data_IF_854951122042
#
_entry.id   IF_854951122042
#
_cell.length_a   1.000
_cell.length_b   1.000
_cell.length_c   1.000
_cell.angle_alpha   90.00
_cell.angle_beta   90.00
_cell.angle_gamma   90.00
#
_symmetry.space_group_name_H-M   'P 1'
#
loop_
_entity.id
_entity.type
_entity.pdbx_description
1 polymer ?
#
# COMPACT_ATOMS: atom_id res chain seq x y z
N UNK A 1 -5.06 -0.42 7.47
CA UNK A 1 -4.03 -0.78 7.81
C UNK A 1 -3.88 0.40 9.24
N UNK A 2 -5.22 1.13 9.74
CA UNK A 2 -5.71 1.68 11.06
C UNK A 2 -5.37 0.11 12.06
N UNK A 3 -5.76 -1.47 11.34
CA UNK A 3 -5.58 -2.43 12.58
C UNK A 3 -4.07 -2.79 13.00
N UNK A 4 -3.44 -2.02 12.33
CA UNK A 4 -1.45 -2.24 12.48
C UNK A 4 -0.91 -1.26 13.53
N UNK A 5 -0.80 -0.17 13.57
CA UNK A 5 -0.66 1.01 14.21
C UNK A 5 -1.12 1.04 15.54
N UNK A 6 -2.20 0.37 15.83
CA UNK A 6 -2.92 0.19 17.21
C UNK A 6 -2.60 -0.84 17.92
N UNK A 7 -1.80 -1.76 16.96
CA UNK A 7 -0.54 -3.39 17.47
C UNK A 7 0.56 -2.76 18.31
N UNK A 8 1.22 -1.51 17.28
CA UNK A 8 2.31 -1.57 17.57
C UNK A 8 2.63 -0.97 18.57
N UNK A 9 1.45 0.34 18.78
CA UNK A 9 1.31 0.91 19.85
C UNK A 9 1.18 0.03 21.57
N UNK A 10 0.45 -0.90 21.11
CA UNK A 10 -0.09 -2.00 22.22
C UNK A 10 1.05 -2.31 22.74
N UNK A 11 2.05 -3.25 21.37
CA UNK A 11 3.62 -3.96 21.59
C UNK A 11 4.04 -2.94 22.78
N UNK A 12 4.62 -1.77 22.41
CA UNK A 12 5.19 -0.93 22.55
C UNK A 12 4.79 -0.79 24.14
N UNK A 13 3.56 -0.19 24.97
CA UNK A 13 2.82 -0.09 26.20
C UNK A 13 3.18 -1.44 26.81
N UNK A 14 2.85 -2.93 26.18
CA UNK A 14 3.70 -3.92 27.08
C UNK A 14 5.06 -4.28 26.89
N UNK A 15 6.08 -3.83 26.50
CA UNK A 15 7.44 -4.14 26.48
C UNK A 15 8.03 -2.88 27.26
N UNK A 16 7.11 -2.05 27.49
CA UNK A 16 7.37 -0.58 28.49
C UNK A 16 7.13 -1.28 29.87
N UNK A 17 6.10 -1.93 30.39
CA UNK A 17 5.15 -2.55 30.77
C UNK A 17 6.57 -3.65 31.86
N UNK A 18 6.92 -4.76 31.01
CA UNK A 18 7.78 -5.52 30.93
C UNK A 18 8.99 -4.94 31.77
N UNK A 19 9.82 -3.91 31.00
CA UNK A 19 10.80 -3.38 31.31
C UNK A 19 10.59 -2.38 32.71
N UNK A 20 9.48 -2.07 33.13
CA UNK A 20 9.13 -1.44 34.71
C UNK A 20 9.26 -2.56 35.32
N UNK A 21 8.44 -3.83 35.08
CA UNK A 21 8.49 -4.96 35.91
C UNK A 21 9.69 -5.60 36.17
N UNK A 22 10.84 -5.39 35.29
CA UNK A 22 11.79 -5.89 35.49
C UNK A 22 13.08 -5.06 36.35
N UNK A 23 13.10 -3.66 35.85
CA UNK A 23 13.71 -2.72 36.73
C UNK A 23 12.96 -2.76 38.45
N UNK A 24 12.66 -2.94 38.26
CA UNK A 24 11.53 -2.99 40.10
C UNK A 24 12.11 -4.13 40.49
N UNK A 25 11.94 -5.30 39.85
CA UNK A 25 12.08 -6.84 40.45
C UNK A 25 13.59 -6.59 40.49
N UNK A 26 14.71 -6.28 39.65
CA UNK A 26 16.06 -6.00 39.78
C UNK A 26 16.44 -5.12 41.15
N UNK A 27 15.30 -4.09 41.18
CA UNK A 27 15.76 -3.01 42.53
C UNK A 27 15.69 -4.00 43.41
N UNK A 28 14.48 -4.32 43.63
CA UNK A 28 13.93 -5.35 45.04
C UNK A 28 15.25 -7.00 45.29
N UNK A 29 15.71 -7.31 44.07
CA UNK A 29 16.96 -8.40 44.64
C UNK A 29 17.86 -7.38 44.68
N UNK A 30 18.34 -6.41 44.38
CA UNK A 30 19.46 -5.78 44.83
C UNK A 30 19.42 -5.35 45.97
N UNK A 31 18.03 -4.81 46.97
CA UNK A 31 18.01 -4.50 48.05
C UNK A 31 17.92 -5.89 49.22
N UNK A 32 17.89 -6.78 48.44
CA UNK A 32 17.58 -7.70 49.30
C UNK A 32 18.95 -8.20 49.46
N UNK A 33 20.32 -8.46 48.40
CA UNK A 33 21.00 -8.89 48.69
C UNK A 33 22.26 -7.78 49.23
N UNK A 34 21.79 -6.50 49.35
CA UNK A 34 22.74 -5.36 50.18
C UNK A 34 22.03 -4.57 50.91
N UNK A 35 20.95 -4.78 51.36
CA UNK A 35 20.29 -4.24 52.34
C UNK A 35 20.01 -4.74 54.20
N UNK A 36 20.23 -3.94 55.18
CA UNK A 36 20.06 -3.93 55.99
C UNK A 36 19.04 -5.51 57.15
N UNK A 37 17.96 -5.49 56.14
CA UNK A 37 16.83 -6.56 56.86
C UNK A 37 16.70 -7.99 56.68
N UNK A 38 17.54 -8.40 57.01
CA UNK A 38 17.09 -10.17 57.45
C UNK A 38 15.90 -10.23 59.06
N UNK A 39 15.11 -9.12 59.06
CA UNK A 39 14.44 -9.40 59.74
C UNK A 39 13.35 -9.98 59.19
N UNK A 40 12.09 -10.56 59.99
CA UNK A 40 10.37 -10.69 59.00
C UNK A 40 9.84 -10.04 58.60
N UNK A 41 10.13 -8.39 58.93
CA UNK A 41 9.17 -7.16 57.70
C UNK A 41 9.59 -7.16 56.62
N UNK A 42 11.01 -7.11 55.93
CA UNK A 42 11.65 -7.58 54.86
C UNK A 42 10.83 -8.60 53.73
N UNK A 43 10.13 -9.64 54.37
CA UNK A 43 9.36 -10.68 53.83
C UNK A 43 8.17 -10.43 53.44
N UNK A 44 7.54 -9.66 54.31
CA UNK A 44 6.22 -8.84 54.37
C UNK A 44 6.38 -8.26 52.83
N UNK A 45 7.04 -7.05 52.54
CA UNK A 45 7.16 -6.52 51.71
C UNK A 45 7.43 -7.20 50.07
N UNK A 46 7.96 -8.27 50.01
CA UNK A 46 8.91 -9.06 48.99
C UNK A 46 7.01 -9.85 48.78
N UNK A 47 6.39 -10.20 49.80
CA UNK A 47 5.60 -11.26 49.48
C UNK A 47 3.84 -10.24 48.89
N UNK A 48 4.26 -8.92 49.14
CA UNK A 48 3.09 -7.67 48.98
C UNK A 48 3.64 -7.52 47.51
N UNK A 49 4.73 -7.14 46.96
CA UNK A 49 5.04 -6.89 45.26
C UNK A 49 4.50 -8.20 44.82
N UNK A 50 5.07 -9.45 44.88
CA UNK A 50 4.95 -10.78 44.42
C UNK A 50 3.37 -10.49 44.16
N UNK A 51 2.13 -10.82 44.67
CA UNK A 51 1.41 -10.30 45.01
C UNK A 51 0.64 -9.44 43.79
N UNK A 52 0.77 -8.25 44.13
CA UNK A 52 1.12 -7.14 42.88
C UNK A 52 1.06 -7.56 41.74
N UNK A 53 2.34 -7.97 41.05
CA UNK A 53 2.98 -8.70 40.10
C UNK A 53 1.95 -9.91 39.44
N UNK A 54 1.64 -10.81 40.55
CA UNK A 54 0.80 -11.74 40.02
C UNK A 54 -0.64 -11.20 39.77
N UNK A 55 -0.76 -10.13 40.41
CA UNK A 55 -2.75 -9.65 40.24
C UNK A 55 -2.60 -9.28 39.06
N UNK A 56 -1.39 -8.40 38.37
CA UNK A 56 -1.62 -7.61 37.28
C UNK A 56 -1.24 -8.29 35.80
N UNK A 57 -0.67 -9.52 35.86
CA UNK A 57 -0.21 -11.05 35.28
C UNK A 57 -1.79 -11.30 34.89
N UNK A 58 -2.45 -11.27 36.22
CA UNK A 58 -4.04 -12.00 36.10
C UNK A 58 -4.96 -10.93 35.52
N UNK A 59 -4.68 -9.68 35.77
CA UNK A 59 -5.75 -8.86 35.05
C UNK A 59 -5.49 -8.62 33.58
N UNK A 60 -4.36 -8.73 33.33
CA UNK A 60 -4.02 -8.53 31.84
C UNK A 60 -4.54 -10.21 31.11
N UNK A 61 -4.20 -10.69 31.80
CA UNK A 61 -4.81 -12.49 31.55
C UNK A 61 -5.90 -12.02 30.85
N UNK A 62 -6.98 -11.73 31.78
CA UNK A 62 -8.38 -11.74 31.93
C UNK A 62 -8.62 -10.82 30.97
N UNK A 63 -8.67 -9.47 30.70
CA UNK A 63 -8.88 -8.83 29.91
C UNK A 63 -8.41 -9.21 28.35
N UNK A 64 -7.55 -9.81 28.31
CA UNK A 64 -7.05 -10.36 27.03
C UNK A 64 -8.03 -11.94 26.99
N UNK A 65 -8.31 -12.67 27.59
CA UNK A 65 -9.25 -14.07 27.67
C UNK A 65 -10.66 -13.39 27.18
N UNK A 66 -11.23 -12.34 27.98
CA UNK A 66 -12.47 -11.61 28.39
C UNK A 66 -12.77 -10.73 26.65
N UNK A 67 -11.55 -10.27 25.92
CA UNK A 67 -11.85 -9.00 24.84
C UNK A 67 -12.50 -10.08 23.65
N UNK A 68 -13.66 -9.68 22.97
CA UNK A 68 -14.67 -9.96 21.98
C UNK A 68 -13.52 -10.16 21.06
N UNK A 69 -12.80 -9.45 20.45
CA UNK A 69 -11.68 -9.79 19.75
C UNK A 69 -11.19 -11.54 20.12
N UNK A 70 -10.95 -11.98 20.80
CA UNK A 70 -10.44 -13.48 20.98
C UNK A 70 -11.88 -14.52 20.96
N UNK A 71 -13.25 -14.16 21.19
CA UNK A 71 -14.46 -14.81 20.75
C UNK A 71 -14.27 -14.79 19.43
N UNK A 72 -14.16 -13.71 18.77
CA UNK A 72 -14.21 -13.24 17.36
C UNK A 72 -13.33 -14.20 16.52
N UNK A 73 -12.05 -14.78 16.78
CA UNK A 73 -11.33 -15.63 16.29
C UNK A 73 -11.09 -16.77 16.71
N UNK A 74 -11.73 -17.16 17.55
CA UNK A 74 -12.12 -18.83 18.30
C UNK A 74 -13.21 -19.07 17.59
N UNK A 75 -14.37 -18.08 17.12
CA UNK A 75 -15.50 -18.89 16.95
C UNK A 75 -15.71 -18.99 15.53
N UNK A 76 -14.39 -18.63 14.57
CA UNK A 76 -14.70 -18.72 13.57
C UNK A 76 -14.36 -20.49 13.28
N UNK A 77 -15.19 -21.05 12.64
CA UNK A 77 -15.22 -22.28 12.52
C UNK A 77 -13.51 -22.65 11.44
N UNK A 78 -12.94 -23.41 11.37
CA UNK A 78 -12.36 -23.53 10.59
C UNK A 78 -12.72 -23.31 9.01
N UNK A 79 -12.53 -22.45 8.03
CA UNK A 79 -13.24 -21.94 7.04
C UNK A 79 -11.64 -23.41 6.27
N UNK A 80 -12.70 -24.58 5.84
CA UNK A 80 -11.90 -24.92 4.50
C UNK A 80 -12.26 -24.16 3.48
N UNK A 81 -10.29 -23.63 3.12
CA UNK A 81 -10.55 -22.87 1.87
C UNK A 81 -10.53 -23.66 1.21
N UNK A 82 -11.56 -24.04 0.62
CA UNK A 82 -12.19 -24.44 -0.89
C UNK A 82 -12.51 -23.03 -1.38
N UNK A 83 -11.57 -22.14 -1.87
CA UNK A 83 -12.13 -21.11 -2.38
C UNK A 83 -12.78 -20.60 -3.37
N UNK A 84 -14.30 -21.02 -2.79
CA UNK A 84 -15.00 -20.61 -3.24
C UNK A 84 -15.05 -19.13 -3.55
N UNK A 85 -14.32 -18.68 -4.47
CA UNK A 85 -14.02 -17.22 -5.70
C UNK A 85 -15.54 -16.56 -4.78
N UNK A 86 -15.24 -15.56 -3.85
CA UNK A 86 -16.50 -14.86 -3.45
C UNK A 86 -16.49 -14.18 -5.44
N UNK A 87 -17.66 -13.84 -5.97
CA UNK A 87 -18.08 -13.61 -6.81
C UNK A 87 -18.17 -11.85 -6.89
N UNK A 88 -16.65 -11.46 -6.43
CA UNK A 88 -16.31 -9.67 -6.78
C UNK A 88 -16.77 -9.85 -8.17
N UNK A 89 -17.48 -8.53 -8.61
CA UNK A 89 -17.85 -7.87 -9.77
C UNK A 89 -16.36 -7.86 -11.06
N UNK A 90 -16.01 -8.73 -11.76
CA UNK A 90 -15.21 -8.74 -12.71
C UNK A 90 -14.01 -10.12 -12.34
N UNK A 91 -14.41 -10.71 -11.56
CA UNK A 91 -13.71 -11.73 -11.65
C UNK A 91 -14.02 -12.64 -12.71
N UNK A 92 -12.67 -12.98 -12.78
CA UNK A 92 -12.34 -13.98 -14.02
C UNK A 92 -13.23 -15.01 -14.44
N UNK A 93 -14.11 -15.25 -15.54
CA UNK A 93 -14.72 -16.43 -16.19
C UNK A 93 -14.29 -16.99 -17.07
N UNK A 94 -13.36 -17.27 -17.54
CA UNK A 94 -12.37 -17.82 -18.29
C UNK A 94 -11.45 -19.11 -17.73
N UNK A 95 -10.83 -20.02 -18.41
CA UNK A 95 -10.04 -20.64 -18.39
C UNK A 95 -8.73 -20.34 -18.04
N UNK A 96 -7.58 -20.88 -17.43
CA UNK A 96 -6.23 -20.49 -17.52
C UNK A 96 -5.80 -20.06 -18.69
N UNK A 97 -5.27 -19.23 -18.45
CA UNK A 97 -4.12 -18.31 -19.98
C UNK A 97 -2.69 -18.51 -19.35
N UNK A 98 -1.86 -18.79 -20.19
CA UNK A 98 -0.57 -19.00 -20.17
C UNK A 98 0.15 -17.54 -19.97
N UNK A 99 1.45 -17.64 -18.99
CA UNK A 99 1.46 -15.62 -18.71
C UNK A 99 2.41 -15.52 -20.07
N UNK A 100 2.85 -16.46 -20.38
CA UNK A 100 3.39 -15.95 -22.13
C UNK A 100 2.46 -15.33 -22.83
N UNK A 101 1.47 -15.95 -23.02
CA UNK A 101 0.28 -15.50 -23.74
C UNK A 101 -0.55 -14.46 -23.20
N UNK A 102 -0.48 -14.02 -22.11
CA UNK A 102 -0.88 -12.62 -21.59
C UNK A 102 -0.01 -11.46 -21.94
N UNK A 103 1.04 -11.77 -21.28
CA UNK A 103 2.26 -11.12 -21.86
C UNK A 103 2.55 -10.54 -23.74
N UNK A 104 2.23 -11.39 -24.50
CA UNK A 104 1.81 -11.26 -25.82
C UNK A 104 0.84 -10.53 -25.75
N UNK A 105 -0.48 -10.75 -25.67
CA UNK A 105 -1.64 -9.98 -25.76
C UNK A 105 -1.34 -8.36 -25.07
N UNK A 106 -0.97 -8.06 -24.22
CA UNK A 106 -0.35 -6.70 -23.73
C UNK A 106 0.41 -6.27 -24.33
N UNK A 107 1.23 -6.76 -24.97
CA UNK A 107 2.80 -6.29 -25.83
C UNK A 107 1.58 -5.42 -26.98
N UNK A 108 1.03 -6.87 -27.77
CA UNK A 108 0.17 -6.24 -29.27
C UNK A 108 -0.99 -5.06 -28.72
N UNK A 109 -1.53 -4.79 -27.57
CA UNK A 109 -2.20 -3.99 -26.57
C UNK A 109 -1.30 -2.52 -26.77
N UNK A 110 0.21 -2.52 -26.66
CA UNK A 110 0.99 -1.62 -26.25
C UNK A 110 1.49 -1.30 -24.50
N UNK A 111 1.51 -2.29 -24.08
CA UNK A 111 2.02 -2.43 -22.76
C UNK A 111 3.07 -3.38 -23.01
N UNK A 112 4.07 -3.00 -23.06
CA UNK A 112 5.12 -4.41 -23.37
C UNK A 112 6.27 -4.34 -22.09
N UNK A 113 6.49 -5.27 -21.56
CA UNK A 113 7.63 -5.62 -20.74
C UNK A 113 8.81 -4.71 -21.24
N UNK A 114 9.09 -4.27 -20.20
CA UNK A 114 10.32 -2.85 -20.41
C UNK A 114 11.84 -3.78 -20.86
N UNK A 115 12.90 -2.98 -21.40
CA UNK A 115 13.54 -3.89 -21.84
C UNK A 115 14.44 -4.49 -20.67
N UNK A 116 14.46 -5.56 -21.30
CA UNK A 116 15.35 -6.41 -20.13
C UNK A 116 14.66 -6.94 -19.22
N UNK A 117 13.23 -6.91 -19.08
CA UNK A 117 12.30 -7.69 -17.88
C UNK A 117 12.12 -9.10 -18.56
N UNK A 118 11.93 -9.70 -17.39
CA UNK A 118 12.10 -10.96 -17.71
C UNK A 118 10.34 -11.57 -17.21
N UNK A 119 9.82 -13.12 -17.24
CA UNK A 119 9.17 -13.53 -16.42
C UNK A 119 9.31 -14.00 -15.42
N UNK A 120 10.90 -14.56 -14.88
CA UNK A 120 11.64 -14.64 -13.82
C UNK A 120 11.13 -13.98 -12.76
N UNK A 121 11.30 -12.37 -13.18
CA UNK A 121 11.10 -11.62 -12.55
C UNK A 121 9.95 -11.50 -11.29
N UNK A 122 8.82 -11.38 -12.52
CA UNK A 122 7.20 -11.46 -12.20
C UNK A 122 7.10 -12.56 -10.97
N UNK A 123 7.67 -13.80 -10.88
CA UNK A 123 7.43 -14.62 -10.33
C UNK A 123 8.13 -14.60 -9.17
N UNK A 124 9.13 -13.40 -8.60
CA UNK A 124 9.33 -13.56 -7.50
C UNK A 124 8.16 -13.30 -6.73
N UNK A 125 6.69 -12.38 -6.75
CA UNK A 125 6.12 -11.59 -5.72
C UNK A 125 5.01 -12.41 -6.05
N UNK A 126 4.51 -14.08 -7.34
CA UNK A 126 4.01 -14.21 -7.16
C UNK A 126 4.15 -15.34 -8.32
N UNK A 127 3.23 -16.75 -7.64
CA UNK A 127 3.79 -18.13 -7.94
C UNK A 127 3.02 -18.06 -9.38
N UNK A 128 3.11 -18.81 -10.89
CA UNK A 128 2.76 -18.46 -11.73
C UNK A 128 1.33 -18.95 -12.05
N UNK A 129 0.94 -20.00 -10.71
CA UNK A 129 -0.51 -20.38 -11.24
C UNK A 129 -1.26 -19.41 -10.52
N UNK A 130 -0.99 -18.24 -9.95
CA UNK A 130 -1.94 -17.23 -9.27
C UNK A 130 -2.23 -16.04 -10.70
N UNK A 131 -1.30 -16.23 -11.75
CA UNK A 131 -1.42 -15.28 -12.79
C UNK A 131 -2.20 -16.19 -13.90
N UNK A 132 -1.97 -17.65 -13.90
CA UNK A 132 -2.48 -18.48 -14.80
C UNK A 132 -4.32 -18.67 -14.70
N UNK A 133 -4.40 -19.09 -13.57
CA UNK A 133 -5.42 -19.57 -12.86
C UNK A 133 -6.79 -18.54 -11.84
N UNK A 134 -5.39 -17.82 -11.41
CA UNK A 134 -6.25 -17.51 -10.51
C UNK A 134 -6.85 -15.29 -11.10
N UNK A 135 -6.33 -15.13 -11.40
CA UNK A 135 -6.58 -13.63 -12.18
C UNK A 135 -6.09 -13.34 -13.14
N UNK A 136 -5.97 -14.09 -14.52
CA UNK A 136 -5.41 -13.80 -15.79
C UNK A 136 -5.94 -12.38 -16.23
N UNK A 137 -4.79 -11.64 -16.54
CA UNK A 137 -4.56 -10.08 -17.29
C UNK A 137 -4.90 -9.37 -16.10
N UNK A 138 -5.95 -9.70 -14.83
CA UNK A 138 -5.44 -8.22 -13.46
C UNK A 138 -4.08 -8.32 -12.78
N UNK A 139 -3.71 -10.18 -12.59
CA UNK A 139 -2.57 -9.53 -11.61
C UNK A 139 -1.39 -9.11 -12.07
N UNK A 140 -1.01 -9.57 -13.64
CA UNK A 140 0.36 -9.30 -14.55
C UNK A 140 -0.23 -7.09 -15.11
N UNK A 141 -1.38 -7.18 -15.12
CA UNK A 141 -1.97 -5.22 -15.40
C UNK A 141 -1.42 -4.68 -14.19
N UNK A 142 -1.36 -5.53 -12.65
CA UNK A 142 -1.19 -4.91 -11.07
C UNK A 142 0.17 -4.49 -11.48
N UNK A 143 1.06 -6.10 -11.77
CA UNK A 143 2.82 -6.08 -11.97
C UNK A 143 3.09 -5.03 -12.76
N UNK A 144 2.18 -5.16 -14.10
CA UNK A 144 3.10 -3.97 -14.90
C UNK A 144 3.37 -2.68 -14.45
N UNK A 145 2.08 -2.05 -13.42
CA UNK A 145 2.87 -0.89 -12.72
C UNK A 145 3.51 -0.59 -11.40
N UNK A 146 4.19 -1.53 -10.76
CA UNK A 146 4.53 -1.87 -9.65
C UNK A 146 6.92 -1.80 -10.31
N UNK A 147 6.97 -1.65 -8.98
CA UNK A 147 8.44 -1.78 -9.59
C UNK A 147 8.76 -3.37 -9.17
N UNK A 148 9.86 -3.50 -9.88
CA UNK A 148 10.83 -4.78 -9.60
C UNK A 148 10.91 -5.16 -8.28
N UNK A 149 10.55 -6.12 -7.36
CA UNK A 149 11.13 -6.47 -5.82
C UNK A 149 12.36 -7.08 -5.86
N UNK A 150 13.18 -6.60 -6.70
CA UNK A 150 14.34 -7.58 -6.55
C UNK A 150 15.55 -6.48 -7.06
N UNK A 151 16.75 -6.43 -6.19
CA UNK A 151 17.75 -5.69 -7.07
C UNK A 151 18.18 -5.78 -8.24
N UNK A 152 18.97 -4.68 -9.19
CA UNK A 152 18.71 -2.77 -8.44
C UNK A 152 17.45 -2.71 -8.43
N UNK A 153 16.98 -1.88 -6.92
CA UNK A 153 15.62 -0.88 -6.66
C UNK A 153 15.13 -0.25 -8.16
N UNK A 154 14.41 0.69 -8.15
CA UNK A 154 13.68 1.32 -9.40
C UNK A 154 13.64 1.08 -10.39
N UNK A 155 13.39 -0.85 -10.90
CA UNK A 155 13.02 -0.65 -12.16
C UNK A 155 11.74 -1.41 -12.23
N UNK A 156 11.05 -0.89 -13.50
CA UNK A 156 9.92 -1.14 -13.61
C UNK A 156 9.71 -2.28 -14.35
N UNK A 157 8.57 -2.67 -14.00
CA UNK A 157 7.79 -4.26 -15.30
C UNK A 157 7.37 -3.62 -16.59
N UNK A 158 6.98 -2.15 -16.66
CA UNK A 158 6.41 -1.74 -18.03
C UNK A 158 6.41 -0.42 -18.11
N UNK A 159 6.56 0.46 -19.03
CA UNK A 159 7.27 2.29 -19.34
C UNK A 159 6.22 2.81 -19.02
N UNK A 160 4.80 2.11 -19.87
CA UNK A 160 3.49 2.97 -19.45
C UNK A 160 2.68 2.17 -18.31
N UNK A 161 3.34 2.13 -17.51
CA UNK A 161 2.61 1.37 -16.43
C UNK A 161 2.95 2.01 -15.32
N UNK A 162 2.38 2.58 -14.25
CA UNK A 162 2.62 2.92 -12.54
C UNK A 162 1.27 2.46 -11.47
N UNK A 163 1.37 2.14 -10.96
CA UNK A 163 0.91 1.40 -9.69
C UNK A 163 0.39 3.04 -8.47
N UNK A 164 -0.55 3.96 -8.58
CA UNK A 164 -0.59 4.83 -7.98
C UNK A 164 -1.28 4.44 -6.53
N UNK A 165 -0.63 4.42 -5.60
CA UNK A 165 -1.33 4.13 -4.05
C UNK A 165 -1.87 5.86 -4.16
N UNK A 166 -3.59 6.04 -3.63
CA UNK A 166 -4.17 6.95 -3.34
C UNK A 166 -3.88 7.87 -2.19
N UNK A 167 -3.28 6.58 -1.10
CA UNK A 167 -2.84 7.19 0.26
C UNK A 167 -1.32 7.25 0.22
N UNK A 168 -1.58 8.04 -0.24
CA UNK A 168 0.19 8.42 -0.68
C UNK A 168 1.19 9.68 -0.14
N UNK A 169 0.05 10.50 0.19
CA UNK A 169 0.15 11.87 0.21
C UNK A 169 -0.25 12.73 1.94
N UNK A 170 1.34 12.61 2.35
CA UNK A 170 1.65 12.84 3.90
C UNK A 170 2.33 13.99 4.22
N UNK A 171 3.35 14.37 2.92
CA UNK A 171 4.47 15.27 3.52
C UNK A 171 4.52 16.21 1.92
N UNK A 172 5.52 17.83 1.88
CA UNK A 172 5.91 18.07 0.79
C UNK A 172 6.93 17.35 0.45
N UNK A 173 6.35 17.05 -1.43
CA UNK A 173 7.01 16.19 -2.43
C UNK A 173 6.11 15.20 -2.80
N UNK A 174 5.15 15.04 -1.91
CA UNK A 174 4.43 13.52 -2.36
C UNK A 174 3.40 14.09 -3.52
N UNK A 175 3.10 14.73 -3.84
CA UNK A 175 2.34 15.96 -5.21
C UNK A 175 3.23 15.53 -6.20
N UNK A 176 4.28 16.23 -5.81
CA UNK A 176 5.74 16.11 -6.87
C UNK A 176 6.41 14.69 -7.47
N UNK A 177 6.56 13.53 -6.48
CA UNK A 177 7.05 12.32 -6.81
C UNK A 177 5.71 11.51 -7.37
N UNK A 178 4.51 11.77 -7.34
CA UNK A 178 3.82 11.35 -7.73
C UNK A 178 2.83 11.92 -9.20
N UNK A 179 3.25 12.83 -9.12
CA UNK A 179 3.00 13.92 -10.93
C UNK A 179 4.36 13.04 -11.84
N UNK A 180 5.50 13.20 -11.23
CA UNK A 180 6.62 12.20 -11.95
C UNK A 180 6.65 10.98 -12.25
N UNK A 181 5.82 10.35 -11.31
CA UNK A 181 5.44 9.07 -12.11
C UNK A 181 4.46 8.81 -13.14
N UNK A 182 3.47 9.63 -13.10
CA UNK A 182 2.45 10.08 -13.99
C UNK A 182 3.07 10.27 -15.51
N UNK A 183 3.96 11.52 -15.33
CA UNK A 183 4.95 11.85 -16.18
C UNK A 183 5.10 10.74 -16.61
N UNK A 184 6.29 9.90 -16.13
CA UNK A 184 7.02 8.54 -16.74
C UNK A 184 5.97 7.85 -17.90
N UNK A 185 5.09 7.36 -17.41
CA UNK A 185 4.38 6.59 -17.94
C UNK A 185 4.20 7.22 -19.61
N UNK A 186 3.97 8.37 -19.81
CA UNK A 186 3.65 8.80 -21.07
C UNK A 186 5.26 9.46 -21.85
N UNK A 187 5.99 8.55 -21.33
CA UNK A 187 6.98 8.67 -22.30
C UNK A 187 7.81 10.33 -22.21
N UNK A 188 7.78 10.77 -21.67
CA UNK A 188 7.93 12.74 -21.35
C UNK A 188 7.85 13.32 -20.38
N UNK A 189 8.60 12.02 -19.35
CA UNK A 189 9.36 12.45 -18.14
C UNK A 189 9.58 14.12 -17.96
N UNK A 190 10.09 15.18 -19.10
CA UNK A 190 10.78 16.37 -19.28
C UNK A 190 9.08 17.51 -19.49
N UNK A 191 7.87 16.65 -19.68
CA UNK A 191 7.01 17.49 -20.16
C UNK A 191 6.51 18.73 -19.04
N UNK A 192 6.96 18.43 -17.57
CA UNK A 192 6.20 19.40 -17.02
C UNK A 192 7.24 19.43 -15.97
N UNK A 193 7.98 20.67 -15.65
CA UNK A 193 9.20 20.97 -14.70
C UNK A 193 8.52 21.87 -13.79
N UNK A 194 9.49 22.44 -13.12
CA UNK A 194 9.67 23.21 -11.94
C UNK A 194 8.57 22.86 -11.07
N UNK A 195 8.44 21.93 -10.83
CA UNK A 195 7.61 21.00 -9.93
C UNK A 195 7.90 21.89 -8.35
N UNK A 196 6.91 21.80 -7.02
CA UNK A 196 6.83 21.71 -5.80
C UNK A 196 5.30 21.93 -5.49
N UNK A 197 5.43 21.22 -4.05
CA UNK A 197 4.00 21.61 -3.46
C UNK A 197 4.24 21.88 -2.03
N UNK A 198 3.62 22.68 -1.76
CA UNK A 198 3.41 23.38 -0.31
C UNK A 198 1.95 23.14 0.59
N UNK A 199 2.57 22.03 1.61
CA UNK A 199 1.67 21.33 2.40
C UNK A 199 1.64 22.37 3.91
N UNK A 200 0.45 22.88 3.71
CA UNK A 200 -0.28 23.62 4.69
C UNK A 200 -1.54 22.99 5.98
N UNK A 201 -0.91 22.09 6.68
CA UNK A 201 -1.86 21.30 7.21
C UNK A 201 -3.08 22.15 8.12
N UNK A 202 -2.39 23.32 8.75
CA UNK A 202 -3.66 24.38 9.36
C UNK A 202 -4.24 24.57 8.61
N UNK A 203 -4.60 24.75 7.35
CA UNK A 203 -5.44 25.57 6.50
C UNK A 203 -6.32 24.12 5.49
N UNK A 204 -5.92 22.73 6.07
CA UNK A 204 -5.92 21.20 5.16
C UNK A 204 -5.94 21.81 3.59
N UNK A 205 -5.23 22.40 3.10
CA UNK A 205 -4.29 22.10 1.62
C UNK A 205 -3.32 22.33 1.35
N UNK A 206 -3.14 22.04 0.16
CA UNK A 206 -1.57 21.95 -0.66
C UNK A 206 -1.50 23.00 -1.65
N UNK A 207 -0.81 23.38 -1.73
CA UNK A 207 -0.83 24.64 -3.15
C UNK A 207 -0.09 23.76 -3.54
N UNK A 208 0.06 23.50 -5.23
CA UNK A 208 0.76 22.52 -6.42
C UNK A 208 1.56 23.58 -7.32
N UNK A 209 2.22 24.07 -7.24
CA UNK A 209 2.79 24.59 -8.62
C UNK A 209 4.02 23.82 -9.84
N UNK A 210 3.65 23.77 -11.04
CA UNK A 210 4.79 23.29 -12.01
C UNK A 210 4.52 23.72 -13.12
N UNK A 211 5.30 23.63 -14.05
CA UNK A 211 4.98 24.56 -15.56
C UNK A 211 5.05 23.70 -16.78
N UNK A 212 4.07 23.59 -17.63
CA UNK A 212 4.48 22.84 -18.76
C UNK A 212 4.80 23.94 -19.86
N UNK A 213 5.96 23.01 -20.94
CA UNK A 213 5.95 24.29 -21.97
C UNK A 213 7.11 25.32 -21.28
N UNK A 214 7.10 25.77 -19.97
CA UNK A 214 7.18 27.24 -19.65
C UNK A 214 5.93 28.08 -19.06
N UNK A 215 5.16 27.44 -19.16
CA UNK A 215 3.54 27.99 -18.54
C UNK A 215 3.38 27.67 -17.54
N UNK A 216 3.38 28.35 -16.61
CA UNK A 216 3.07 28.25 -14.71
C UNK A 216 1.66 27.81 -14.19
N UNK A 217 1.54 26.69 -13.71
CA UNK A 217 0.43 25.83 -13.65
C UNK A 217 0.27 25.93 -11.61
N UNK A 218 -1.10 25.89 -11.30
CA UNK A 218 -1.09 26.48 -10.05
C UNK A 218 -2.75 25.31 -9.83
N UNK A 219 -2.14 24.42 -8.48
CA UNK A 219 -3.41 23.72 -8.13
C UNK A 219 -3.67 23.71 -6.82
N UNK A 220 -4.63 23.53 -6.41
CA UNK A 220 -5.30 24.06 -4.69
C UNK A 220 -5.88 22.26 -4.65
N UNK A 221 -5.21 21.60 -4.19
CA UNK A 221 -5.56 20.39 -3.57
C UNK A 221 -5.87 20.49 -2.15
N UNK A 222 -7.27 19.78 -1.78
CA UNK A 222 -7.44 19.40 -0.43
C UNK A 222 -6.73 18.32 0.16
N UNK A 223 -5.97 18.85 1.64
CA UNK A 223 -5.88 17.73 2.20
C UNK A 223 -6.85 17.01 3.26
N UNK A 224 -7.07 15.57 3.21
CA UNK A 224 -7.77 14.39 3.77
C UNK A 224 -6.83 13.37 4.21
N UNK A 225 -6.71 13.50 4.98
CA UNK A 225 -5.47 12.42 5.69
C UNK A 225 -4.54 12.19 4.93
N UNK A 226 -4.05 11.25 4.03
CA UNK A 226 -3.33 10.97 3.65
C UNK A 226 -3.62 10.39 1.90
N UNK A 227 -4.79 10.70 1.80
CA UNK A 227 -5.36 10.59 0.59
C UNK A 227 -4.82 11.76 -0.71
N UNK A 228 -5.05 11.50 -1.85
CA UNK A 228 -4.51 11.86 -3.07
C UNK A 228 -6.26 12.79 -3.42
N UNK A 229 -5.72 13.92 -3.79
CA UNK A 229 -7.37 15.18 -4.12
C UNK A 229 -8.01 14.68 -5.45
N UNK A 230 -8.65 13.87 -5.77
CA UNK A 230 -9.26 13.89 -6.88
C UNK A 230 -9.23 14.61 -7.68
N UNK A 231 -9.59 16.13 -7.47
CA UNK A 231 -9.86 17.29 -8.29
C UNK A 231 -8.24 17.46 -8.86
N UNK A 232 -7.46 17.57 -8.50
CA UNK A 232 -5.99 17.69 -8.48
C UNK A 232 -5.33 16.66 -9.78
N UNK A 233 -5.88 15.96 -9.35
CA UNK A 233 -5.27 14.34 -9.74
C UNK A 233 -5.73 14.60 -11.60
N UNK A 234 -7.56 14.74 -11.58
CA UNK A 234 -7.97 14.94 -12.55
C UNK A 234 -7.42 16.65 -13.41
N UNK A 235 -7.13 17.14 -12.78
CA UNK A 235 -6.62 18.83 -13.05
C UNK A 235 -5.02 18.35 -13.72
N UNK A 236 -4.37 17.82 -13.58
CA UNK A 236 -2.88 17.34 -14.02
C UNK A 236 -3.05 16.42 -14.98
N UNK A 237 -3.63 15.40 -15.10
CA UNK A 237 -3.72 14.13 -16.22
C UNK A 237 -4.47 15.27 -17.02
N UNK A 238 -5.66 16.01 -17.38
CA UNK A 238 -6.31 16.72 -18.70
C UNK A 238 -5.00 17.56 -19.21
N UNK A 239 -4.42 18.21 -18.18
CA UNK A 239 -3.34 19.15 -18.52
C UNK A 239 -2.26 18.23 -19.65
N UNK A 240 -1.61 17.65 -18.85
CA UNK A 240 -0.72 16.32 -19.42
C UNK A 240 -1.18 16.26 -20.73
N UNK A 241 -2.82 15.37 -20.89
CA UNK A 241 -3.58 14.94 -21.71
C UNK A 241 -3.96 15.82 -23.43
N UNK A 242 -4.35 17.20 -22.92
CA UNK A 242 -4.29 18.44 -23.49
C UNK A 242 -3.12 18.82 -24.10
N UNK A 243 -1.89 19.00 -23.82
CA UNK A 243 -0.70 19.47 -24.43
C UNK A 243 0.24 18.18 -25.26
N UNK A 244 -0.09 17.07 -24.70
CA UNK A 244 0.73 15.94 -25.58
C UNK A 244 -0.59 16.22 -26.74
N UNK A 245 -1.68 16.13 -26.66
CA UNK A 245 -2.82 16.03 -27.59
C UNK A 245 -2.42 14.86 -28.61
N UNK A 246 -2.09 13.97 -28.68
CA UNK A 246 -2.06 12.90 -29.46
C UNK A 246 -2.31 11.49 -29.73
N UNK A 247 -4.05 11.78 -29.16
CA UNK A 247 -5.04 10.68 -29.30
C UNK A 247 -4.93 9.86 -27.28
N UNK A 248 -3.87 9.77 -26.47
CA UNK A 248 -3.90 9.10 -25.75
C UNK A 248 -4.64 9.74 -23.89
N UNK A 249 -4.89 8.28 -23.44
CA UNK A 249 -5.34 8.65 -22.37
C UNK A 249 -4.90 8.17 -21.34
N UNK A 250 -5.61 8.59 -20.02
CA UNK A 250 -4.94 8.04 -18.54
C UNK A 250 -6.34 7.32 -18.23
N UNK A 251 -5.80 5.55 -18.65
CA UNK A 251 -6.61 4.38 -18.11
C UNK A 251 -6.25 3.99 -16.83
N UNK A 252 -7.42 3.36 -15.64
CA UNK A 252 -6.88 3.36 -14.58
C UNK A 252 -7.42 1.64 -14.20
N UNK A 253 -6.86 0.43 -14.13
CA UNK A 253 -6.81 -0.77 -14.07
C UNK A 253 -7.31 -0.35 -11.98
N UNK A 254 -8.79 -1.22 -11.38
CA UNK A 254 -8.35 -0.83 -9.97
C UNK A 254 -7.87 -2.09 -9.74
N UNK A 255 -7.31 -2.40 -8.74
CA UNK A 255 -6.58 -3.65 -7.74
C UNK A 255 -7.51 -3.19 -6.44
N UNK A 256 -7.95 -2.94 -5.84
CA UNK A 256 -9.08 -2.51 -4.83
C UNK A 256 -8.46 -1.71 -3.81
N UNK A 257 -6.68 -1.45 -3.80
CA UNK A 257 -6.40 -0.77 -2.68
C UNK A 257 -5.42 0.26 -3.15
N UNK A 258 -5.05 0.02 -4.62
CA UNK A 258 -4.53 1.33 -5.51
C UNK A 258 -4.95 1.22 -6.97
N UNK A 259 -4.54 2.32 -7.94
CA UNK A 259 -5.28 2.12 -9.23
C UNK A 259 -3.57 1.96 -10.17
N UNK A 260 -3.57 1.38 -11.35
CA UNK A 260 -2.75 0.99 -12.13
C UNK A 260 -3.09 2.15 -13.33
N UNK A 261 -2.11 2.83 -13.43
CA UNK A 261 -2.10 3.89 -14.20
C UNK A 261 -1.86 3.54 -15.82
N UNK A 262 -2.15 3.54 -16.82
CA UNK A 262 -1.75 3.32 -18.26
C UNK A 262 -2.12 4.85 -18.98
N UNK A 263 -0.98 5.07 -20.16
CA UNK A 263 -1.42 6.08 -20.64
C UNK A 263 -1.34 5.76 -22.05
N UNK A 264 -2.78 5.49 -22.72
CA UNK A 264 -3.36 4.32 -24.09
C UNK A 264 -4.03 5.28 -24.98
N UNK A 265 -3.93 4.53 -25.87
CA UNK A 265 -5.22 5.51 -26.94
C UNK A 265 -6.50 4.58 -26.63
N UNK A 266 -7.24 5.17 -27.19
CA UNK A 266 -8.95 3.80 -26.98
C UNK A 266 -8.45 2.89 -27.39
N UNK A 267 -8.10 2.62 -28.62
CA UNK A 267 -7.79 1.49 -29.77
C UNK A 267 -6.57 0.55 -29.06
N UNK A 268 -5.78 0.91 -28.04
CA UNK A 268 -5.02 0.10 -26.97
C UNK A 268 -5.34 -0.16 -26.39
N UNK A 269 -6.56 0.59 -25.07
CA UNK A 269 -7.25 0.17 -23.89
C UNK A 269 -8.19 -0.96 -24.62
N UNK A 270 -8.88 -0.70 -25.41
CA UNK A 270 -9.67 -1.43 -25.87
C UNK A 270 -9.28 -3.07 -26.31
N UNK A 271 -8.09 -3.14 -26.99
CA UNK A 271 -7.10 -4.42 -27.08
C UNK A 271 -7.22 -4.76 -25.97
N UNK A 272 -6.63 -4.29 -24.05
CA UNK A 272 -6.50 -5.02 -23.17
C UNK A 272 -7.96 -5.58 -22.24
N UNK A 273 -9.32 -4.27 -22.69
CA UNK A 273 -10.39 -5.08 -22.26
C UNK A 273 -10.88 -5.93 -22.95
N UNK A 274 -10.69 -6.37 -24.37
CA UNK A 274 -11.02 -7.67 -25.08
C UNK A 274 -10.06 -8.39 -24.53
N UNK A 275 -9.20 -8.39 -23.80
CA UNK A 275 -9.00 -10.08 -22.89
C UNK A 275 -9.77 -9.88 -21.76
N UNK A 276 -9.65 -8.80 -20.64
CA UNK A 276 -10.90 -9.38 -19.48
C UNK A 276 -11.64 -7.79 -19.60
N UNK A 277 -13.45 -7.50 -20.11
CA UNK A 277 -13.93 -7.56 -19.81
C UNK A 277 -13.93 -5.63 -18.69
N UNK A 278 -13.89 -4.55 -19.19
CA UNK A 278 -13.85 -3.60 -18.60
C UNK A 278 -13.00 -3.76 -17.24
N UNK A 279 -11.83 -4.12 -17.44
CA UNK A 279 -10.41 -4.15 -16.37
C UNK A 279 -9.75 -2.93 -16.53
N UNK A 280 -10.03 -1.92 -17.56
CA UNK A 280 -9.36 -0.35 -17.74
C UNK A 280 -10.52 0.49 -17.94
N UNK A 281 -10.82 1.50 -16.96
CA UNK A 281 -11.28 2.22 -17.15
C UNK A 281 -10.51 3.80 -17.37
N UNK A 282 -11.44 4.99 -17.95
CA UNK A 282 -10.77 5.96 -18.11
C UNK A 282 -10.98 7.03 -17.39
N UNK A 283 -10.08 7.37 -17.00
CA UNK A 283 -9.84 8.21 -15.74
C UNK A 283 -10.81 9.91 -15.89
N UNK A 284 -11.00 10.21 -17.20
CA UNK A 284 -11.96 11.21 -17.70
C UNK A 284 -12.63 11.35 -19.29
N UNK A 285 -13.71 11.27 -18.93
CA UNK A 285 -14.95 10.76 -19.94
C UNK A 285 -15.65 12.12 -19.73
#
# INVERSE_FOLDING_TARGET
>A
MIRDGLSEVWRALAALAWLVGAAVAGLCAVRIVFGPTTGPTGWIWVLAFAGVGVWCVWQAWREWTSSEALRRLTDVPPQQTTAQAAEFPGAWKGGPVPLETQIEKLSEAGLSLAPGRTIDELLISYPRAEFEEGDPYGLILFMYGVEVEAEPWGRVFCERGWNFDMECLEEAGDYVRAFEGILRTTGHPELATDMHDDFRPGAETCEIRYSIRGRTRVLTARIDHDWADPEAMGAFFRDIEGELADGRHFWAADNGQSSVLFFLTDAEAAKVNAQREDVLVRLHS
#
